data_IF_351003515904
#
_entry.id   IF_351003515904
#
_cell.length_a   1.000
_cell.length_b   1.000
_cell.length_c   1.000
_cell.angle_alpha   90.00
_cell.angle_beta   90.00
_cell.angle_gamma   90.00
#
_symmetry.space_group_name_H-M   'P 1'
#
loop_
_entity.id
_entity.type
_entity.pdbx_description
1 polymer ?
#
# COMPACT_ATOMS: atom_id res chain seq x y z
N UNK A 1 -12.70 7.88 -1.44
CA UNK A 1 -13.30 8.19 0.05
C UNK A 1 -12.85 8.94 0.71
N UNK A 2 -13.28 10.34 0.86
CA UNK A 2 -13.01 11.20 2.16
C UNK A 2 -13.51 10.72 3.53
N UNK A 3 -12.77 10.14 4.06
CA UNK A 3 -12.86 9.50 5.67
C UNK A 3 -13.04 10.45 6.51
N UNK A 4 -11.93 11.45 6.58
CA UNK A 4 -12.18 13.01 7.31
C UNK A 4 -14.03 13.16 7.36
N UNK A 5 -14.90 13.04 6.46
CA UNK A 5 -16.37 13.62 6.61
C UNK A 5 -16.63 12.57 7.95
N UNK A 6 -16.40 11.44 7.67
CA UNK A 6 -17.03 10.50 9.07
C UNK A 6 -16.46 10.73 10.12
N UNK A 7 -15.45 11.69 10.78
CA UNK A 7 -15.00 12.03 12.02
C UNK A 7 -14.78 13.52 12.04
N UNK A 8 -15.52 14.43 11.84
CA UNK A 8 -15.60 15.91 12.04
C UNK A 8 -15.01 16.36 12.82
N UNK A 9 -14.99 15.94 14.42
CA UNK A 9 -14.00 16.11 15.32
C UNK A 9 -13.10 16.01 15.90
N UNK A 10 -12.69 15.21 15.09
CA UNK A 10 -10.62 14.34 14.81
C UNK A 10 -10.26 15.34 13.87
N UNK A 11 -9.13 16.12 14.84
CA UNK A 11 -8.50 17.34 14.23
C UNK A 11 -7.17 16.87 13.95
N UNK A 12 -6.83 15.54 13.89
CA UNK A 12 -5.49 14.65 13.17
C UNK A 12 -5.89 13.07 13.39
N UNK A 13 -5.27 12.48 12.31
CA UNK A 13 -6.03 11.30 12.39
C UNK A 13 -5.16 10.66 12.03
N UNK A 14 -3.36 10.86 12.45
CA UNK A 14 -2.69 10.22 12.14
C UNK A 14 -2.18 9.20 13.35
N UNK A 15 -2.08 8.03 13.38
CA UNK A 15 -1.31 7.48 14.94
C UNK A 15 -0.22 8.07 15.33
N UNK A 16 0.03 8.25 16.69
CA UNK A 16 0.89 8.76 17.85
C UNK A 16 2.03 7.36 17.79
N UNK A 17 2.97 7.49 18.20
CA UNK A 17 4.05 6.19 18.36
C UNK A 17 3.58 5.30 19.91
N UNK A 18 3.08 6.40 20.60
CA UNK A 18 2.25 5.35 21.45
C UNK A 18 1.31 4.35 21.28
N UNK A 19 0.00 5.20 20.12
CA UNK A 19 -0.88 3.81 19.64
C UNK A 19 0.07 2.86 18.73
N UNK A 20 0.91 3.36 18.16
CA UNK A 20 1.42 2.19 17.63
C UNK A 20 2.01 1.33 18.12
N UNK A 21 2.61 1.79 18.88
CA UNK A 21 3.34 0.75 20.21
C UNK A 21 2.80 -0.02 21.02
N UNK A 22 1.10 0.89 20.79
CA UNK A 22 0.15 -0.59 21.88
C UNK A 22 -0.37 -1.30 20.59
N UNK A 23 -0.62 -0.63 19.46
CA UNK A 23 -1.55 -1.43 18.91
C UNK A 23 -0.57 -2.80 18.45
N UNK A 24 1.25 -2.51 17.68
CA UNK A 24 2.10 -3.84 18.10
C UNK A 24 2.07 -4.89 18.59
N UNK A 25 2.19 -4.29 20.38
CA UNK A 25 2.08 -5.05 21.11
C UNK A 25 1.38 -5.81 21.44
N UNK A 26 -0.16 -5.81 21.43
CA UNK A 26 -1.47 -6.20 21.65
C UNK A 26 -1.67 -7.41 20.28
N UNK A 27 -1.51 -6.43 19.73
CA UNK A 27 -1.79 -7.57 18.03
C UNK A 27 -0.70 -8.69 18.36
N UNK A 28 0.69 -8.47 18.64
CA UNK A 28 1.62 -9.94 18.84
C UNK A 28 0.91 -10.66 19.83
N UNK A 29 0.86 -10.12 21.11
CA UNK A 29 0.45 -10.71 22.43
C UNK A 29 -1.19 -11.73 21.90
N UNK A 30 -2.05 -11.30 20.92
CA UNK A 30 -3.19 -11.75 20.65
C UNK A 30 -2.78 -13.26 19.49
N UNK A 31 -2.04 -13.27 19.03
CA UNK A 31 -1.10 -14.06 17.49
C UNK A 31 -0.54 -15.03 18.49
N UNK A 32 -1.15 -16.55 17.92
CA UNK A 32 -0.92 -18.11 18.28
C UNK A 32 0.08 -18.79 17.34
N UNK A 33 -0.10 -17.92 15.72
CA UNK A 33 0.68 -18.61 14.57
C UNK A 33 2.13 -18.43 14.95
N UNK A 34 2.98 -19.17 14.36
CA UNK A 34 4.33 -18.70 14.33
C UNK A 34 5.36 -17.56 13.07
N UNK A 35 4.22 -17.44 12.35
CA UNK A 35 4.09 -16.18 11.56
C UNK A 35 3.56 -15.33 11.71
N UNK A 36 3.76 -14.14 11.78
CA UNK A 36 2.35 -13.27 11.96
C UNK A 36 2.92 -12.14 10.36
N UNK A 37 1.52 -11.56 9.75
CA UNK A 37 1.29 -10.66 8.69
C UNK A 37 0.94 -9.62 9.25
N UNK A 38 1.74 -7.91 8.96
CA UNK A 38 1.07 -6.99 8.67
C UNK A 38 0.70 -6.18 7.83
N UNK A 39 -0.77 -5.98 7.40
CA UNK A 39 -1.09 -5.55 6.08
C UNK A 39 -1.48 -3.84 6.78
N UNK A 40 -0.53 -3.39 5.80
CA UNK A 40 -0.66 -1.75 6.14
C UNK A 40 -1.62 -1.02 5.28
N UNK A 41 -2.73 -0.70 5.71
CA UNK A 41 -3.75 -0.17 4.20
C UNK A 41 -4.74 1.65 5.41
N UNK A 42 -4.68 2.16 4.27
CA UNK A 42 -5.67 3.08 4.87
C UNK A 42 -6.26 4.05 3.91
N UNK A 43 -5.72 5.73 3.87
CA UNK A 43 -6.30 6.19 2.99
C UNK A 43 -5.02 6.18 1.76
N UNK A 44 -4.03 7.22 1.96
CA UNK A 44 -2.81 7.05 1.19
C UNK A 44 -1.28 6.31 2.28
N UNK A 45 -1.07 5.37 2.62
CA UNK A 45 -0.27 4.55 3.51
C UNK A 45 1.15 5.50 3.20
N UNK A 46 1.98 5.93 2.18
CA UNK A 46 2.64 6.44 1.49
C UNK A 46 3.06 8.24 1.99
N UNK A 47 1.31 8.52 2.24
CA UNK A 47 1.52 9.91 2.96
C UNK A 47 2.51 9.55 4.58
N UNK A 48 2.03 8.77 5.38
CA UNK A 48 3.35 8.71 6.60
C UNK A 48 5.05 8.88 5.96
N UNK A 49 5.50 9.21 6.85
CA UNK A 49 7.31 9.06 6.50
C UNK A 49 7.79 7.61 6.79
N UNK A 50 9.35 7.25 5.78
CA UNK A 50 9.74 5.56 5.90
C UNK A 50 9.56 5.94 7.64
N UNK A 51 10.46 6.87 8.39
CA UNK A 51 10.72 6.69 9.93
C UNK A 51 9.56 6.23 10.69
N UNK A 52 8.00 6.77 10.07
CA UNK A 52 6.90 5.82 10.69
C UNK A 52 7.44 4.37 10.79
N UNK A 53 7.55 3.72 9.31
CA UNK A 53 7.31 2.41 9.06
C UNK A 53 8.89 1.59 9.75
N UNK A 54 10.22 2.67 9.74
CA UNK A 54 11.32 2.23 10.86
C UNK A 54 10.95 2.07 11.82
N UNK A 55 10.38 2.78 12.38
CA UNK A 55 9.69 2.86 14.12
C UNK A 55 8.74 1.31 14.16
N UNK A 56 8.11 0.98 13.34
CA UNK A 56 7.51 0.12 13.43
C UNK A 56 7.82 -1.72 13.51
N UNK A 57 8.58 -1.49 12.58
CA UNK A 57 9.38 -2.45 12.07
C UNK A 57 10.34 -2.86 13.48
N UNK A 58 11.06 -1.59 14.07
CA UNK A 58 12.03 -1.76 15.62
C UNK A 58 10.91 -2.08 16.37
N UNK A 59 9.07 -2.22 16.90
CA UNK A 59 8.77 -2.49 17.59
C UNK A 59 7.87 -3.57 17.30
N UNK A 60 8.20 -4.20 16.03
CA UNK A 60 7.77 -5.83 15.83
C UNK A 60 9.01 -6.71 16.22
N UNK A 61 9.77 -6.30 16.20
CA UNK A 61 11.24 -7.18 16.63
C UNK A 61 11.48 -6.87 18.02
N UNK A 62 11.35 -5.98 18.61
CA UNK A 62 10.88 -6.02 20.13
C UNK A 62 9.97 -7.25 20.72
N UNK A 63 8.97 -7.31 19.74
CA UNK A 63 7.66 -7.77 20.57
C UNK A 63 7.21 -9.44 19.63
N UNK A 64 8.27 -10.03 18.98
CA UNK A 64 8.32 -10.71 18.31
C UNK A 64 8.51 -12.07 18.83
N UNK A 65 9.47 -12.55 19.68
CA UNK A 65 9.48 -13.25 20.90
C UNK A 65 10.17 -14.58 20.11
N UNK A 66 10.57 -13.95 18.40
CA UNK A 66 10.87 -15.60 17.48
C UNK A 66 10.01 -15.70 16.52
N UNK A 67 9.33 -14.98 16.39
CA UNK A 67 8.38 -15.30 15.33
C UNK A 67 8.75 -14.81 14.42
N UNK A 68 8.63 -15.35 12.61
CA UNK A 68 8.72 -14.76 11.81
C UNK A 68 7.68 -13.62 11.81
N UNK A 69 7.96 -12.46 10.80
CA UNK A 69 6.71 -11.05 10.79
C UNK A 69 7.06 -11.04 9.00
N UNK A 70 5.97 -10.93 8.39
CA UNK A 70 5.86 -10.19 7.27
C UNK A 70 5.11 -9.01 6.92
N UNK A 71 5.73 -8.41 6.20
CA UNK A 71 4.67 -7.13 5.89
C UNK A 71 4.49 -6.77 4.62
N UNK A 72 3.32 -6.30 4.25
CA UNK A 72 2.71 -5.39 2.81
C UNK A 72 2.07 -4.58 3.11
N UNK A 73 1.88 -3.59 1.74
CA UNK A 73 1.35 -1.98 2.09
C UNK A 73 0.66 -1.93 1.00
N UNK A 74 -0.19 -1.49 1.10
CA UNK A 74 -1.22 -1.30 -0.06
C UNK A 74 -0.82 0.20 0.05
N UNK A 75 -0.79 1.17 -1.69
CA UNK A 75 -1.05 2.20 -2.19
C UNK A 75 -1.57 2.51 -3.42
N UNK A 76 -1.76 3.55 -3.47
CA UNK A 76 -1.85 4.20 -4.82
C UNK A 76 -1.31 4.35 -5.55
N UNK A 77 0.24 3.81 -5.16
CA UNK A 77 1.69 4.19 -6.24
C UNK A 77 1.62 5.26 -7.03
N UNK A 78 1.37 6.25 -6.12
CA UNK A 78 1.18 8.03 -7.21
C UNK A 78 2.73 8.27 -6.51
N UNK A 79 3.09 8.09 -4.88
CA UNK A 79 3.98 8.72 -3.83
C UNK A 79 5.11 8.22 -4.06
N UNK A 80 5.47 6.70 -4.76
CA UNK A 80 6.30 5.66 -4.97
C UNK A 80 7.70 6.34 -5.61
N UNK A 81 8.90 6.43 -5.13
CA UNK A 81 9.97 6.49 -5.50
C UNK A 81 11.22 5.68 -4.64
N UNK A 82 12.48 6.22 -5.10
CA UNK A 82 13.74 5.36 -5.02
C UNK A 82 13.72 5.03 -3.35
N UNK A 83 13.67 6.14 -2.68
CA UNK A 83 14.11 5.90 -1.23
C UNK A 83 12.58 4.78 -0.90
N UNK A 84 12.07 4.81 -1.21
CA UNK A 84 10.72 3.94 -0.79
C UNK A 84 10.76 2.61 -1.19
N UNK A 85 11.42 2.37 -2.92
CA UNK A 85 11.39 0.97 -3.25
C UNK A 85 12.87 0.33 -2.50
N UNK A 86 13.76 1.15 -2.51
CA UNK A 86 14.76 0.95 -0.94
C UNK A 86 14.37 0.54 -0.36
N UNK A 87 13.72 0.87 0.62
CA UNK A 87 13.36 0.83 1.86
C UNK A 87 12.07 -0.52 1.83
N UNK A 88 11.18 -1.04 1.36
CA UNK A 88 10.74 -2.02 0.76
C UNK A 88 11.39 -3.38 0.19
N UNK A 89 12.94 -3.10 -0.53
CA UNK A 89 13.28 -4.20 -0.84
C UNK A 89 14.35 -4.28 0.32
N UNK A 90 14.64 -3.92 1.05
CA UNK A 90 15.82 -4.03 2.17
C UNK A 90 15.15 -4.61 3.51
N UNK A 91 13.94 -4.14 3.55
CA UNK A 91 12.97 -4.76 4.89
C UNK A 91 11.82 -6.18 3.62
N UNK A 92 11.85 -6.51 3.23
CA UNK A 92 11.23 -7.37 2.50
C UNK A 92 9.63 -6.92 2.47
N UNK A 93 9.28 -6.10 2.06
CA UNK A 93 7.88 -5.95 1.96
C UNK A 93 7.27 -6.32 0.66
N UNK A 94 5.63 -6.82 0.57
CA UNK A 94 4.75 -7.07 -0.47
C UNK A 94 4.05 -5.93 -0.79
N UNK A 95 4.35 -5.02 -1.57
CA UNK A 95 3.63 -3.89 -2.04
C UNK A 95 2.40 -4.25 -3.28
N UNK A 96 1.11 -3.92 -2.99
CA UNK A 96 -0.06 -4.14 -3.23
C UNK A 96 -0.06 -2.33 -3.86
N UNK A 97 0.18 -2.68 -5.11
CA UNK A 97 -0.16 -1.03 -6.04
C UNK A 97 -1.91 -1.26 -6.96
N UNK A 98 -2.44 0.01 -6.29
CA UNK A 98 -3.49 0.03 -6.88
C UNK A 98 -3.58 0.27 -8.41
N UNK A 99 -4.18 -0.61 -9.38
CA UNK A 99 -4.29 0.04 -11.20
C UNK A 99 -5.29 -0.94 -11.61
N UNK A 100 -5.97 -0.38 -12.05
CA UNK A 100 -7.61 -0.74 -13.08
C UNK A 100 -7.62 -1.06 -14.26
N UNK A 101 -6.70 -1.34 -14.49
CA UNK A 101 -6.13 -1.92 -15.98
C UNK A 101 -5.56 -0.80 -16.85
N UNK A 102 -5.86 -0.72 -18.18
CA UNK A 102 -5.26 0.24 -19.52
C UNK A 102 -5.61 1.76 -18.80
N UNK A 103 -4.74 2.62 -18.61
CA UNK A 103 -5.06 4.09 -18.56
C UNK A 103 -6.70 4.56 -19.14
N UNK A 104 -7.05 4.41 -19.57
CA UNK A 104 -8.67 4.57 -19.90
C UNK A 104 -9.33 4.22 -18.85
N UNK A 105 -9.22 2.73 -18.74
CA UNK A 105 -10.09 2.25 -17.42
C UNK A 105 -9.64 2.58 -15.64
N UNK A 106 -8.29 3.01 -15.76
CA UNK A 106 -8.04 3.24 -15.03
C UNK A 106 -8.22 4.81 -14.30
N UNK A 107 -7.89 5.87 -15.41
CA UNK A 107 -8.37 7.15 -14.82
C UNK A 107 -9.71 7.51 -15.58
N UNK A 108 -10.55 6.67 -15.60
CA UNK A 108 -11.76 7.29 -15.18
C UNK A 108 -12.36 6.71 -13.75
N UNK A 109 -12.09 6.55 -12.83
CA UNK A 109 -12.28 6.82 -11.49
C UNK A 109 -11.04 7.04 -10.33
N UNK A 110 -9.75 6.70 -10.86
CA UNK A 110 -8.66 7.70 -10.17
C UNK A 110 -8.22 8.07 -10.70
N UNK A 111 -8.58 9.40 -10.09
CA UNK A 111 -8.19 10.62 -10.02
C UNK A 111 -7.77 11.47 -9.00
N UNK A 112 -6.64 12.27 -9.07
CA UNK A 112 -6.32 12.92 -7.76
C UNK A 112 -7.45 14.10 -7.45
N UNK A 113 -6.58 14.75 -6.36
CA UNK A 113 -7.60 15.78 -5.63
C UNK A 113 -8.19 16.84 -6.48
N UNK A 114 -7.40 17.29 -7.38
CA UNK A 114 -7.46 17.97 -8.75
C UNK A 114 -8.43 17.25 -10.15
N UNK A 115 -8.92 16.14 -10.23
CA UNK A 115 -9.58 15.82 -11.30
C UNK A 115 -8.71 14.88 -12.12
N UNK A 116 -7.34 15.28 -11.75
CA UNK A 116 -6.43 14.94 -12.94
C UNK A 116 -5.96 13.04 -13.37
N UNK A 117 -5.64 12.62 -14.16
CA UNK A 117 -5.35 11.35 -14.16
C UNK A 117 -4.37 10.97 -13.43
N UNK A 118 -4.32 9.79 -13.05
CA UNK A 118 -2.90 9.54 -12.07
C UNK A 118 -2.42 7.83 -12.72
N UNK A 119 -2.51 7.39 -14.17
CA UNK A 119 -2.09 6.08 -14.68
C UNK A 119 -0.65 6.16 -14.45
N UNK A 120 -0.75 7.66 -15.58
CA UNK A 120 1.20 7.76 -15.73
C UNK A 120 2.16 7.56 -14.19
N UNK A 121 1.53 8.13 -13.39
CA UNK A 121 1.93 8.31 -12.02
C UNK A 121 2.77 6.95 -11.12
N UNK A 122 1.70 6.17 -11.53
CA UNK A 122 1.57 4.94 -11.04
C UNK A 122 1.95 4.18 -11.90
N UNK A 123 1.90 3.46 -13.40
CA UNK A 123 3.17 3.45 -14.02
C UNK A 123 4.59 3.81 -13.86
N UNK A 124 4.90 4.43 -13.53
CA UNK A 124 6.23 5.20 -12.96
C UNK A 124 6.68 4.57 -11.61
N UNK A 125 5.54 4.54 -10.79
CA UNK A 125 5.83 3.58 -9.34
C UNK A 125 6.26 2.32 -9.26
N UNK A 126 5.56 0.97 -10.43
CA UNK A 126 5.52 0.38 -11.34
C UNK A 126 6.70 -0.02 -11.54
N UNK A 127 6.98 0.83 -12.42
CA UNK A 127 9.14 0.89 -12.92
C UNK A 127 9.93 0.71 -11.98
N UNK A 128 9.43 1.42 -10.99
CA UNK A 128 10.25 1.75 -10.04
C UNK A 128 10.70 0.75 -8.94
N UNK A 129 9.18 -0.30 -8.68
CA UNK A 129 9.42 -1.33 -7.82
C UNK A 129 10.09 -2.46 -8.84
N UNK A 130 10.04 -2.45 -10.38
CA UNK A 130 10.55 -3.58 -11.31
C UNK A 130 12.20 -3.39 -10.70
N UNK A 131 12.60 -1.87 -11.13
CA UNK A 131 13.76 -1.46 -11.07
C UNK A 131 14.45 -2.09 -9.95
N UNK A 132 13.86 -1.42 -8.58
CA UNK A 132 14.47 -2.23 -7.31
C UNK A 132 14.40 -3.29 -6.85
N UNK A 133 13.64 -4.32 -7.22
CA UNK A 133 13.54 -5.97 -7.90
C UNK A 133 12.51 -5.92 -6.02
N UNK A 134 11.49 -4.96 -6.11
CA UNK A 134 10.35 -5.56 -5.15
C UNK A 134 9.05 -6.24 -5.55
N UNK A 135 8.82 -6.81 -4.53
CA UNK A 135 7.67 -7.73 -4.97
C UNK A 135 6.49 -7.04 -4.89
N UNK A 136 5.52 -7.10 -5.64
CA UNK A 136 4.68 -6.36 -5.90
C UNK A 136 3.04 -6.83 -6.32
N UNK A 137 2.50 -6.69 -6.06
CA UNK A 137 0.91 -7.32 -6.71
C UNK A 137 -0.42 -6.03 -7.22
N UNK A 138 -0.74 -6.06 -8.11
CA UNK A 138 -1.30 -5.43 -8.83
C UNK A 138 -2.87 -5.35 -8.15
N UNK A 139 -3.10 -4.34 -8.14
CA UNK A 139 -4.66 -4.79 -7.37
C UNK A 139 -6.00 -3.76 -7.71
N UNK A 140 -6.89 -4.49 -8.61
CA UNK A 140 -7.71 -3.56 -9.23
C UNK A 140 -8.98 -3.89 -8.97
N UNK A 141 -9.72 -3.49 -9.62
CA UNK A 141 -11.24 -2.71 -9.29
C UNK A 141 -12.22 -3.32 -10.47
N UNK A 142 -13.01 -4.03 -10.70
CA UNK A 142 -13.85 -4.25 -11.54
C UNK A 142 -14.56 -3.55 -11.63
N UNK A 143 -15.68 -2.76 -12.36
CA UNK A 143 -16.82 -1.66 -11.93
C UNK A 143 -17.60 -1.73 -13.33
N UNK A 144 -18.42 -0.93 -13.48
CA UNK A 144 -19.34 -0.78 -14.39
C UNK A 144 -18.85 -0.69 -15.81
N UNK A 145 -17.54 0.10 -15.54
CA UNK A 145 -16.67 0.71 -17.04
C UNK A 145 -16.03 0.10 -17.95
N UNK A 146 -15.33 -0.44 -17.09
CA UNK A 146 -14.29 -2.04 -17.54
C UNK A 146 -14.78 -3.32 -17.35
N UNK A 147 -15.89 -4.13 -16.64
CA UNK A 147 -16.70 -5.29 -16.64
C UNK A 147 -16.64 -5.86 -18.27
N UNK A 148 -17.26 -5.29 -19.38
CA UNK A 148 -17.45 -5.51 -20.83
C UNK A 148 -15.98 -5.75 -21.17
N UNK A 149 -14.98 -5.33 -20.83
CA UNK A 149 -13.88 -5.66 -21.67
C UNK A 149 -12.41 -6.39 -20.81
N UNK A 150 -13.18 -7.84 -20.62
CA UNK A 150 -13.11 -8.31 -19.79
C UNK A 150 -11.00 -9.46 -20.21
N UNK A 151 -11.20 -9.24 -22.22
CA UNK A 151 -10.22 -9.60 -22.39
C UNK A 151 -9.06 -8.58 -22.30
N UNK A 152 -9.26 -7.31 -22.81
CA UNK A 152 -8.48 -6.07 -22.41
C UNK A 152 -7.85 -5.92 -20.99
N UNK A 153 -8.65 -6.16 -20.44
CA UNK A 153 -8.14 -5.71 -18.78
C UNK A 153 -7.26 -7.00 -18.14
N UNK A 154 -7.37 -8.41 -18.76
CA UNK A 154 -6.62 -9.65 -18.17
C UNK A 154 -5.28 -8.94 -19.03
N UNK A 155 -5.45 -8.74 -20.46
CA UNK A 155 -4.02 -9.06 -21.34
C UNK A 155 -2.84 -7.78 -20.83
N UNK A 156 -3.88 -6.53 -20.38
CA UNK A 156 -2.99 -5.29 -19.92
C UNK A 156 -1.76 -6.12 -18.80
N UNK A 157 -2.88 -6.65 -17.39
CA UNK A 157 -2.43 -7.12 -16.35
C UNK A 157 -1.06 -8.46 -17.01
N UNK A 158 -1.70 -8.89 -17.53
CA UNK A 158 0.07 -10.10 -18.71
C UNK A 158 1.12 -9.31 -19.29
N UNK A 159 0.55 -8.15 -19.79
CA UNK A 159 1.84 -7.13 -20.13
C UNK A 159 2.79 -6.68 -19.17
N UNK A 160 2.05 -6.49 -17.67
CA UNK A 160 2.64 -5.90 -17.02
C UNK A 160 3.60 -6.51 -16.07
N UNK A 161 3.40 -7.43 -16.13
CA UNK A 161 4.65 -8.92 -15.64
C UNK A 161 5.82 -8.72 -15.82
#
# INVERSE_FOLDING_TARGET
>A
LEKSKFYPDVKNHIMTDQILEKFIKEYMECQTMQEDLFTWHGGETLMRPISFYKKALELQRKYAGGRQIDNCIQTNGTLLNDEWCQFFKENNFLVGVSIDGPQEFHDEYRRNRQGLPSFYKVMKGIELLKKHGVEYNAMAVVNDYNVDYPLEFYNFFKELD
#
